data_IF_591429081346
#
_entry.id   IF_591429081346
#
_cell.length_a   1.000
_cell.length_b   1.000
_cell.length_c   1.000
_cell.angle_alpha   90.00
_cell.angle_beta   90.00
_cell.angle_gamma   90.00
#
_symmetry.space_group_name_H-M   'P 1'
#
loop_
_entity.id
_entity.type
_entity.pdbx_description
1 polymer ?
#
# COMPACT_ATOMS: atom_id res chain seq x y z
N UNK A 1 24.96 -6.61 20.28
CA UNK A 1 25.05 -6.06 18.60
C UNK A 1 24.03 -6.31 17.77
N UNK A 2 23.38 -8.06 18.02
CA UNK A 2 22.45 -8.56 17.28
C UNK A 2 20.93 -7.53 16.92
N UNK A 3 20.52 -7.30 18.35
CA UNK A 3 19.28 -6.55 18.83
C UNK A 3 19.32 -5.18 18.20
N UNK A 4 20.00 -4.36 18.39
CA UNK A 4 20.24 -3.27 17.43
C UNK A 4 20.05 -2.69 16.24
N UNK A 5 20.59 -3.82 16.00
CA UNK A 5 20.97 -3.70 14.08
C UNK A 5 19.50 -4.15 13.19
N UNK A 6 18.73 -5.24 14.11
CA UNK A 6 17.76 -5.61 13.41
C UNK A 6 16.47 -4.23 13.99
N UNK A 7 16.09 -3.79 14.88
CA UNK A 7 15.45 -2.94 15.38
C UNK A 7 15.73 -1.45 14.46
N UNK A 8 16.94 -1.34 14.63
CA UNK A 8 17.24 -0.42 13.30
C UNK A 8 16.77 -0.44 11.90
N UNK A 9 17.26 -1.69 11.45
CA UNK A 9 15.98 -2.00 10.22
C UNK A 9 14.86 -2.08 9.87
N UNK A 10 14.22 -2.64 10.89
CA UNK A 10 12.84 -2.66 10.90
C UNK A 10 11.87 -0.97 11.03
N UNK A 11 12.58 -0.35 11.79
CA UNK A 11 12.08 0.87 12.12
C UNK A 11 12.24 1.47 10.73
N UNK A 12 13.82 1.98 9.92
CA UNK A 12 13.79 2.00 9.06
C UNK A 12 13.16 2.12 7.41
N UNK A 13 12.93 0.66 7.52
CA UNK A 13 11.97 0.07 6.27
C UNK A 13 10.75 0.09 6.52
N UNK A 14 10.00 0.58 7.78
CA UNK A 14 8.88 0.60 8.41
C UNK A 14 8.54 -1.15 7.80
N UNK A 15 9.07 -2.13 8.56
CA UNK A 15 8.71 -3.59 7.94
C UNK A 15 7.86 -4.20 9.34
N UNK A 16 6.94 -4.23 8.66
CA UNK A 16 5.73 -5.41 9.46
C UNK A 16 6.00 -6.83 9.49
N UNK A 17 6.04 -7.78 10.03
CA UNK A 17 5.95 -8.87 10.59
C UNK A 17 4.67 -9.71 11.10
N UNK A 18 4.71 -10.93 10.78
CA UNK A 18 4.09 -11.79 11.27
C UNK A 18 4.40 -12.90 12.24
N UNK A 19 4.07 -13.70 13.02
CA UNK A 19 3.93 -14.60 13.89
C UNK A 19 3.53 -16.06 12.65
N UNK A 20 3.99 -16.97 13.06
CA UNK A 20 3.91 -18.53 12.41
C UNK A 20 3.54 -19.14 13.51
N UNK A 21 3.56 -18.89 15.02
CA UNK A 21 2.71 -19.08 15.64
C UNK A 21 2.01 -18.85 16.70
N UNK A 22 1.98 -19.04 18.00
CA UNK A 22 0.89 -18.38 19.06
C UNK A 22 1.84 -16.89 19.53
N UNK A 23 2.30 -16.03 18.93
CA UNK A 23 3.16 -14.43 19.31
C UNK A 23 3.78 -14.82 20.45
N UNK A 24 4.00 -15.83 20.71
CA UNK A 24 4.99 -16.26 22.33
C UNK A 24 6.48 -16.67 22.32
N UNK A 25 6.62 -16.92 20.79
CA UNK A 25 8.13 -17.62 20.69
C UNK A 25 9.10 -16.97 21.51
N UNK A 26 9.98 -18.28 22.03
CA UNK A 26 11.58 -17.44 23.07
C UNK A 26 12.50 -17.25 21.68
N UNK A 27 12.91 -16.35 22.68
CA UNK A 27 14.02 -15.17 21.72
C UNK A 27 15.07 -15.24 22.37
N UNK A 28 16.22 -16.03 21.89
CA UNK A 28 17.10 -16.45 22.72
C UNK A 28 18.32 -16.21 21.39
N UNK A 29 19.85 -16.72 21.94
CA UNK A 29 20.75 -16.40 21.22
C UNK A 29 20.95 -16.96 20.33
N UNK A 30 20.47 -18.22 20.45
CA UNK A 30 20.79 -18.80 19.12
C UNK A 30 19.74 -18.98 18.00
N UNK A 31 18.39 -19.29 18.33
CA UNK A 31 17.10 -18.50 17.98
C UNK A 31 16.05 -17.48 17.84
N UNK A 32 16.77 -16.49 18.16
CA UNK A 32 16.12 -14.93 17.97
C UNK A 32 15.66 -14.43 16.56
N UNK A 33 16.62 -15.17 15.12
CA UNK A 33 16.20 -15.08 14.05
C UNK A 33 14.92 -15.74 13.17
N UNK A 34 14.83 -16.98 14.15
CA UNK A 34 13.19 -17.84 13.72
C UNK A 34 11.91 -17.45 13.86
N UNK A 35 12.32 -15.94 14.36
CA UNK A 35 10.26 -15.25 14.41
C UNK A 35 10.94 -13.72 14.85
N UNK A 36 10.51 -12.62 13.60
CA UNK A 36 10.96 -11.32 13.03
C UNK A 36 9.97 -10.96 14.11
N UNK A 37 8.55 -11.28 14.52
CA UNK A 37 7.75 -10.42 15.27
C UNK A 37 8.10 -10.60 16.63
N UNK A 38 7.94 -11.78 17.31
CA UNK A 38 8.02 -11.71 18.62
C UNK A 38 9.75 -11.45 18.85
N UNK A 39 10.49 -10.92 18.12
CA UNK A 39 11.72 -10.83 18.43
C UNK A 39 12.02 -8.98 18.66
N UNK A 40 10.78 -8.81 17.23
CA UNK A 40 10.26 -6.91 17.23
C UNK A 40 9.86 -6.41 18.98
N UNK A 41 8.91 -7.45 18.94
CA UNK A 41 7.78 -7.42 19.97
C UNK A 41 8.70 -7.20 21.47
N UNK A 42 9.58 -8.39 21.62
CA UNK A 42 10.48 -7.92 22.63
C UNK A 42 11.49 -6.71 22.44
N UNK A 43 11.73 -6.54 21.67
CA UNK A 43 12.75 -5.31 21.65
C UNK A 43 12.02 -4.23 22.07
N UNK A 44 10.60 -3.83 21.49
CA UNK A 44 9.81 -2.57 22.11
C UNK A 44 9.29 -3.35 23.47
N UNK A 45 9.24 -4.42 24.23
CA UNK A 45 8.72 -4.26 25.45
C UNK A 45 10.39 -4.48 26.33
N UNK A 46 11.47 -3.93 25.55
CA UNK A 46 12.67 -4.11 26.64
C UNK A 46 13.08 -2.64 26.56
N UNK A 47 12.06 -1.99 26.06
CA UNK A 47 12.08 -0.25 25.88
C UNK A 47 13.12 0.26 24.44
N UNK A 48 12.98 -0.53 23.70
CA UNK A 48 13.31 0.43 22.73
C UNK A 48 12.74 0.96 21.78
N UNK A 49 12.76 2.31 21.18
CA UNK A 49 11.74 3.26 21.11
C UNK A 49 11.83 3.49 19.74
N UNK A 50 10.71 3.82 18.95
CA UNK A 50 10.76 3.95 17.88
C UNK A 50 11.24 4.93 16.97
N UNK A 51 10.75 6.11 18.14
CA UNK A 51 11.08 7.34 17.42
C UNK A 51 12.35 7.99 17.49
N UNK A 52 12.93 7.35 18.42
CA UNK A 52 14.52 7.71 18.59
C UNK A 52 15.05 7.06 17.41
N UNK A 53 14.81 6.53 16.81
CA UNK A 53 15.80 6.13 15.43
C UNK A 53 14.81 6.71 14.29
N UNK A 54 13.69 7.11 14.17
CA UNK A 54 13.42 8.16 12.80
C UNK A 54 13.51 9.34 13.64
N UNK A 55 14.10 10.21 14.54
CA UNK A 55 14.61 11.57 14.58
C UNK A 55 16.05 11.44 14.63
N UNK A 56 17.01 10.57 14.82
CA UNK A 56 18.42 10.20 14.37
C UNK A 56 18.58 10.09 12.77
N UNK A 57 17.67 9.75 12.43
CA UNK A 57 17.62 9.75 10.91
C UNK A 57 16.92 10.95 10.37
N UNK A 58 16.31 11.89 10.41
CA UNK A 58 15.95 13.33 10.11
C UNK A 58 16.74 14.59 10.04
N UNK A 59 17.69 13.84 11.60
CA UNK A 59 19.00 14.43 12.25
C UNK A 59 20.06 14.24 10.86
N UNK A 60 20.28 13.26 10.67
CA UNK A 60 20.97 12.83 9.70
C UNK A 60 20.82 13.35 8.50
N UNK A 61 20.28 13.44 8.13
CA UNK A 61 19.22 13.48 6.54
C UNK A 61 19.63 15.45 6.22
N UNK A 62 19.91 15.88 7.19
CA UNK A 62 19.51 17.55 7.19
C UNK A 62 21.36 17.72 7.40
N UNK A 63 22.08 17.05 7.62
CA UNK A 63 23.83 16.84 7.75
C UNK A 63 24.40 16.60 6.19
N UNK A 64 23.41 15.56 5.25
CA UNK A 64 24.19 14.92 4.51
C UNK A 64 23.76 15.16 2.75
N UNK A 65 23.16 16.89 3.06
CA UNK A 65 22.61 17.34 1.68
C UNK A 65 23.64 18.32 0.98
N UNK A 66 24.74 17.35 1.06
CA UNK A 66 26.01 17.67 0.18
C UNK A 66 26.89 16.65 -0.56
N UNK A 67 26.39 15.28 -0.40
CA UNK A 67 27.05 13.79 -0.85
C UNK A 67 25.91 13.08 -1.66
N UNK A 68 25.94 12.99 -2.62
CA UNK A 68 25.61 12.20 -3.92
C UNK A 68 25.02 10.84 -3.47
N UNK A 69 23.87 10.51 -3.72
CA UNK A 69 23.05 9.33 -3.98
C UNK A 69 24.16 7.83 -4.18
N UNK A 70 23.19 6.61 -3.52
CA UNK A 70 23.75 5.96 -3.59
C UNK A 70 22.86 4.55 -2.30
N UNK A 71 21.76 5.15 -2.53
CA UNK A 71 20.68 3.60 -2.19
C UNK A 71 19.39 3.43 -2.53
N UNK A 72 19.35 2.32 -3.76
CA UNK A 72 17.95 2.14 -4.52
C UNK A 72 16.56 2.43 -3.70
N UNK A 73 16.46 4.26 -4.27
CA UNK A 73 14.82 4.14 -4.17
C UNK A 73 14.15 3.36 -4.72
N UNK A 74 13.05 2.53 -3.75
CA UNK A 74 12.13 1.90 -5.29
C UNK A 74 11.06 2.95 -5.22
N UNK A 75 11.45 3.75 -6.55
CA UNK A 75 10.66 4.82 -6.73
C UNK A 75 9.60 4.03 -7.96
N UNK A 76 8.54 3.65 -7.51
CA UNK A 76 7.27 3.32 -8.43
C UNK A 76 7.45 4.54 -9.69
N UNK A 77 8.39 5.13 -10.19
CA UNK A 77 8.69 5.61 -10.99
C UNK A 77 8.09 5.49 -12.48
N UNK A 78 7.10 5.40 -12.97
CA UNK A 78 6.50 5.18 -14.23
C UNK A 78 5.01 6.02 -14.44
N UNK A 79 5.22 7.36 -14.67
CA UNK A 79 4.35 7.89 -15.27
C UNK A 79 3.34 7.42 -16.67
N UNK A 80 4.10 6.10 -16.36
CA UNK A 80 3.89 5.74 -18.19
C UNK A 80 2.82 4.20 -17.80
N UNK A 81 2.80 3.96 -16.49
CA UNK A 81 1.57 3.32 -16.60
C UNK A 81 0.91 3.11 -16.52
N UNK A 82 -0.39 4.06 -16.97
CA UNK A 82 -1.46 4.40 -16.13
C UNK A 82 -1.82 6.22 -17.15
N UNK A 83 -1.65 6.60 -18.82
CA UNK A 83 -1.40 7.84 -19.00
C UNK A 83 -3.32 7.93 -19.15
N UNK A 84 -3.36 9.51 -18.85
CA UNK A 84 -4.51 10.36 -18.77
C UNK A 84 -5.21 9.76 -20.56
N UNK A 85 -4.53 10.03 -21.26
CA UNK A 85 -4.66 9.77 -22.96
C UNK A 85 -6.11 8.19 -23.03
N UNK A 86 -5.21 7.30 -21.90
CA UNK A 86 -6.28 5.93 -22.51
C UNK A 86 -7.00 5.70 -21.45
N UNK A 87 -7.56 6.82 -20.25
CA UNK A 87 -8.32 6.94 -19.41
C UNK A 87 -9.74 7.25 -20.07
N UNK A 88 -9.18 8.30 -20.90
CA UNK A 88 -10.20 9.60 -21.79
C UNK A 88 -10.55 8.27 -23.43
N UNK A 89 -10.06 7.40 -23.86
CA UNK A 89 -10.09 6.49 -24.57
C UNK A 89 -11.50 5.80 -23.93
N UNK A 90 -11.35 5.13 -22.66
CA UNK A 90 -12.15 4.15 -22.14
C UNK A 90 -13.70 5.02 -21.54
N UNK A 91 -13.61 5.93 -21.23
CA UNK A 91 -14.69 7.13 -20.71
C UNK A 91 -15.81 7.10 -22.49
N UNK A 92 -15.05 7.50 -24.05
CA UNK A 92 -15.34 7.57 -24.45
C UNK A 92 -15.95 5.81 -25.20
N UNK A 93 -15.67 4.58 -25.01
CA UNK A 93 -15.56 4.10 -25.54
C UNK A 93 -17.00 3.00 -24.53
N UNK A 94 -17.59 3.39 -23.95
CA UNK A 94 -18.71 3.44 -23.15
C UNK A 94 -19.53 4.14 -23.80
N UNK A 95 -20.92 3.83 -24.96
CA UNK A 95 -21.59 4.30 -25.26
C UNK A 95 -22.64 5.49 -23.65
N UNK A 96 -22.90 6.42 -24.24
CA UNK A 96 -23.95 7.04 -23.16
C UNK A 96 -24.95 6.25 -23.63
N UNK A 97 -25.88 5.78 -22.25
CA UNK A 97 -27.13 5.22 -22.51
C UNK A 97 -27.98 6.28 -23.20
N UNK A 98 -28.26 6.02 -24.18
CA UNK A 98 -29.77 6.86 -24.90
C UNK A 98 -31.18 6.37 -23.83
N UNK A 99 -30.93 8.01 -23.73
CA UNK A 99 -32.76 8.08 -22.51
C UNK A 99 -33.44 7.41 -23.04
N UNK A 100 -33.63 6.31 -22.97
CA UNK A 100 -34.77 5.44 -23.39
C UNK A 100 -36.08 5.55 -22.58
N UNK A 101 -36.93 6.04 -23.23
CA UNK A 101 -38.43 6.53 -22.14
C UNK A 101 -38.75 5.76 -21.13
N UNK A 102 -39.03 6.99 -19.70
CA UNK A 102 -39.09 6.28 -18.68
C UNK A 102 -40.26 5.12 -18.77
N UNK A 103 -40.47 4.30 -18.43
CA UNK A 103 -41.77 3.76 -18.86
C UNK A 103 -42.65 3.82 -17.49
N UNK A 104 -43.77 4.18 -17.47
CA UNK A 104 -44.66 4.52 -16.94
C UNK A 104 -44.81 4.10 -15.26
N UNK A 105 -43.52 3.17 -15.04
CA UNK A 105 -43.05 2.42 -13.82
C UNK A 105 -42.74 2.66 -12.31
N UNK A 106 -42.67 2.25 -11.32
CA UNK A 106 -41.84 2.77 -10.22
C UNK A 106 -40.21 2.83 -10.55
N UNK A 107 -40.10 4.49 -9.87
CA UNK A 107 -38.48 5.08 -10.22
C UNK A 107 -37.74 3.86 -9.47
N UNK A 108 -38.09 3.55 -8.45
CA UNK A 108 -37.12 2.47 -7.80
C UNK A 108 -36.84 1.34 -8.65
N UNK A 109 -37.93 0.44 -9.59
CA UNK A 109 -37.33 -0.16 -10.70
C UNK A 109 -36.55 0.64 -11.70
N UNK A 110 -37.00 1.51 -12.36
CA UNK A 110 -36.31 2.41 -13.12
C UNK A 110 -34.61 2.36 -13.24
N UNK A 111 -34.93 2.82 -11.55
CA UNK A 111 -33.19 3.40 -11.16
C UNK A 111 -32.15 1.79 -10.76
N UNK A 112 -32.82 0.86 -10.63
CA UNK A 112 -32.33 -0.36 -10.40
C UNK A 112 -32.22 -1.11 -11.69
N UNK A 113 -32.85 -0.68 -12.83
CA UNK A 113 -32.61 -1.59 -14.00
C UNK A 113 -31.60 -0.68 -14.69
N UNK A 114 -31.60 0.84 -14.88
CA UNK A 114 -30.17 1.80 -15.13
C UNK A 114 -29.35 1.26 -14.46
N UNK A 115 -29.43 1.29 -13.28
CA UNK A 115 -27.90 0.67 -12.27
C UNK A 115 -27.47 -0.69 -13.01
N UNK A 116 -27.96 -1.93 -13.18
CA UNK A 116 -27.87 -2.86 -13.35
C UNK A 116 -27.06 -2.72 -14.81
N UNK A 117 -27.47 -1.77 -15.66
CA UNK A 117 -27.17 -2.09 -17.24
C UNK A 117 -25.54 -0.89 -16.69
N UNK A 118 -25.22 -0.10 -15.80
CA UNK A 118 -24.30 0.83 -15.35
C UNK A 118 -23.61 -0.02 -15.02
N UNK A 119 -23.68 -1.31 -14.12
CA UNK A 119 -23.06 -2.05 -13.43
C UNK A 119 -21.81 -2.77 -14.56
N UNK A 120 -22.58 -3.55 -15.94
CA UNK A 120 -22.23 -4.70 -17.01
C UNK A 120 -21.35 -3.36 -18.02
N UNK A 121 -21.54 -1.88 -18.04
CA UNK A 121 -20.90 -1.02 -18.81
C UNK A 121 -19.67 -0.78 -17.86
N UNK A 122 -19.59 -0.39 -16.23
CA UNK A 122 -18.35 -0.37 -15.72
C UNK A 122 -17.59 -1.69 -15.82
N UNK A 123 -17.80 -2.72 -16.16
CA UNK A 123 -16.98 -3.61 -16.21
C UNK A 123 -15.91 -3.77 -17.27
N UNK A 124 -16.62 -2.87 -18.45
CA UNK A 124 -16.58 -2.97 -20.02
C UNK A 124 -14.99 -2.00 -19.88
N UNK A 125 -15.81 -0.96 -19.16
CA UNK A 125 -15.04 0.40 -18.87
C UNK A 125 -13.79 -0.05 -18.53
N UNK A 126 -13.50 -0.88 -17.27
CA UNK A 126 -12.55 -1.13 -16.62
C UNK A 126 -11.62 -1.94 -17.43
N UNK A 127 -11.98 -2.61 -18.46
CA UNK A 127 -11.34 -3.39 -19.38
C UNK A 127 -10.06 -2.40 -19.99
N UNK A 128 -10.70 -1.03 -19.93
CA UNK A 128 -9.83 -0.61 -20.89
C UNK A 128 -8.37 0.80 -20.02
N UNK A 129 -9.42 0.45 -18.82
CA UNK A 129 -7.70 1.38 -18.06
C UNK A 129 -6.70 0.72 -17.73
N UNK A 130 -5.40 0.82 -18.32
CA UNK A 130 -4.25 0.07 -18.31
C UNK A 130 -3.64 -0.06 -16.85
#
# INVERSE_FOLDING_TARGET
>A
EGCKGFFKRTVRKDLTYACREERSCTIDKRQRNRCQYCRYQKCLSMGMKREAVQTFQEERQRTKGDKGDGDTESSCGAISDMPIASIREAELSVDPIDELPLDQGDVVSNICQAADRHLVQLVEWAKHIP
#
